data_IF_957314531303
#
_entry.id   IF_957314531303
#
_cell.length_a   1.000
_cell.length_b   1.000
_cell.length_c   1.000
_cell.angle_alpha   90.00
_cell.angle_beta   90.00
_cell.angle_gamma   90.00
#
_symmetry.space_group_name_H-M   'P 1'
#
loop_
_entity.id
_entity.type
_entity.pdbx_description
1 polymer ?
#
# COMPACT_ATOMS: atom_id res chain seq x y z
N UNK A 1 -9.00 4.84 -18.09
CA UNK A 1 -8.46 4.50 -17.14
C UNK A 1 -8.35 6.11 -16.64
N UNK A 2 -7.90 6.77 -16.96
CA UNK A 2 -7.47 8.39 -17.02
C UNK A 2 -8.77 9.32 -17.33
N UNK A 3 -9.58 9.25 -17.86
CA UNK A 3 -10.34 10.10 -18.23
C UNK A 3 -11.52 10.01 -16.90
N UNK A 4 -11.62 8.31 -16.14
CA UNK A 4 -12.82 8.37 -15.05
C UNK A 4 -12.19 8.82 -13.57
N UNK A 5 -10.48 8.58 -13.60
CA UNK A 5 -10.02 9.32 -12.47
C UNK A 5 -9.38 10.94 -12.59
N UNK A 6 -9.57 11.57 -14.36
CA UNK A 6 -9.41 12.51 -14.12
C UNK A 6 -10.50 13.13 -13.64
N UNK A 7 -11.91 12.65 -14.14
CA UNK A 7 -13.06 13.10 -13.78
C UNK A 7 -13.81 12.88 -12.10
N UNK A 8 -12.65 11.92 -11.69
CA UNK A 8 -12.84 12.13 -10.25
C UNK A 8 -11.57 12.80 -9.46
N UNK A 9 -10.68 13.13 -9.98
CA UNK A 9 -9.89 14.55 -9.74
C UNK A 9 -10.38 15.53 -9.80
N UNK A 10 -10.75 15.95 -10.97
CA UNK A 10 -11.54 17.29 -11.52
C UNK A 10 -12.97 17.77 -10.93
N UNK A 11 -13.57 16.33 -10.31
CA UNK A 11 -14.76 16.35 -9.64
C UNK A 11 -14.74 16.95 -8.39
N UNK A 12 -13.83 16.13 -7.91
CA UNK A 12 -13.62 15.95 -6.22
C UNK A 12 -12.90 16.98 -5.78
N UNK A 13 -12.25 18.30 -6.18
CA UNK A 13 -11.66 19.48 -5.76
C UNK A 13 -12.25 21.04 -6.87
N UNK A 14 -13.77 21.31 -6.00
CA UNK A 14 -14.02 22.28 -6.36
C UNK A 14 -13.25 23.46 -6.02
N UNK A 15 -12.20 23.20 -5.36
CA UNK A 15 -11.37 23.79 -3.97
C UNK A 15 -10.07 23.11 -4.50
N UNK A 16 -9.35 22.65 -5.14
CA UNK A 16 -7.93 22.04 -5.59
C UNK A 16 -7.28 23.37 -4.81
N UNK A 17 -7.25 23.21 -4.06
CA UNK A 17 -6.26 24.91 -3.15
C UNK A 17 -5.19 25.08 -4.45
N UNK A 18 -4.95 26.02 -4.76
CA UNK A 18 -4.43 26.80 -5.73
C UNK A 18 -2.99 26.19 -5.09
N UNK A 19 -2.53 25.56 -6.84
CA UNK A 19 -0.60 24.96 -6.24
C UNK A 19 0.22 25.88 -5.13
N UNK A 20 0.19 24.92 -3.96
CA UNK A 20 0.73 25.76 -3.15
C UNK A 20 2.26 25.99 -3.64
N UNK A 21 2.64 27.59 -3.30
CA UNK A 21 3.72 27.45 -3.79
C UNK A 21 4.96 26.99 -3.09
N UNK A 22 5.54 27.15 -4.44
CA UNK A 22 6.63 25.73 -3.89
C UNK A 22 6.68 24.48 -4.36
N UNK A 23 5.39 23.68 -4.60
CA UNK A 23 5.25 22.28 -5.67
C UNK A 23 6.14 22.32 -7.03
N UNK A 24 6.94 21.12 -7.06
CA UNK A 24 8.57 20.81 -8.09
C UNK A 24 7.33 20.05 -9.25
N UNK A 25 6.05 19.38 -9.17
CA UNK A 25 5.39 18.76 -10.06
C UNK A 25 3.69 19.48 -9.97
N UNK A 26 3.37 19.74 -11.66
CA UNK A 26 2.04 20.35 -11.57
C UNK A 26 1.26 18.90 -11.28
N UNK A 27 -0.11 19.07 -11.05
CA UNK A 27 -0.95 18.08 -10.47
C UNK A 27 -1.05 16.88 -11.26
N UNK A 28 -1.01 17.56 -12.87
CA UNK A 28 -0.98 16.36 -13.65
C UNK A 28 0.13 15.48 -14.09
N UNK A 29 0.97 16.01 -13.93
CA UNK A 29 2.75 15.58 -14.18
C UNK A 29 2.60 14.32 -12.71
N UNK A 30 2.30 14.78 -11.31
CA UNK A 30 2.22 14.23 -10.45
C UNK A 30 1.27 12.88 -10.69
N UNK A 31 0.23 12.88 -10.98
CA UNK A 31 -1.22 12.00 -11.26
C UNK A 31 0.25 11.13 -12.40
N UNK A 32 -0.13 11.91 -13.10
CA UNK A 32 0.58 10.63 -14.04
C UNK A 32 1.35 9.96 -14.03
N UNK A 33 2.43 10.43 -12.66
CA UNK A 33 3.86 9.46 -12.37
C UNK A 33 3.46 8.77 -11.56
N UNK A 34 2.10 8.59 -10.53
CA UNK A 34 1.73 8.08 -9.69
C UNK A 34 0.74 6.45 -10.38
N UNK A 35 0.26 7.29 -11.14
CA UNK A 35 -0.82 6.17 -12.19
C UNK A 35 0.20 5.02 -13.23
N UNK A 36 1.24 5.87 -13.79
CA UNK A 36 2.16 4.91 -14.80
C UNK A 36 2.81 3.78 -13.36
N UNK A 37 3.31 4.29 -12.33
CA UNK A 37 3.69 3.34 -11.33
C UNK A 37 3.42 2.32 -10.35
N UNK A 38 1.70 2.67 -10.29
CA UNK A 38 0.85 1.85 -10.13
C UNK A 38 0.61 0.78 -11.03
N UNK A 39 0.26 1.26 -12.02
CA UNK A 39 0.11 0.48 -13.39
C UNK A 39 0.86 -0.67 -13.73
N UNK A 40 2.49 -0.21 -13.79
CA UNK A 40 3.54 -1.31 -13.91
C UNK A 40 3.34 -2.29 -13.09
N UNK A 41 3.67 -1.92 -11.39
CA UNK A 41 3.68 -2.87 -10.30
C UNK A 41 2.15 -3.81 -10.50
N UNK A 42 1.27 -3.00 -10.62
CA UNK A 42 -0.41 -3.86 -11.39
C UNK A 42 -0.24 -5.07 -12.31
N UNK A 43 0.64 -4.63 -13.50
CA UNK A 43 0.80 -5.07 -14.17
C UNK A 43 1.46 -6.48 -14.07
N UNK A 44 2.65 -6.08 -13.19
CA UNK A 44 3.67 -7.35 -12.78
C UNK A 44 3.00 -8.02 -12.07
N UNK A 45 2.43 -7.60 -10.83
CA UNK A 45 1.57 -8.81 -10.34
C UNK A 45 0.53 -9.36 -10.70
N UNK A 46 -0.16 -9.21 -12.15
CA UNK A 46 -1.43 -9.87 -12.73
C UNK A 46 -0.31 -10.72 -13.95
N UNK A 47 0.58 -9.97 -14.74
CA UNK A 47 1.24 -11.51 -15.32
C UNK A 47 2.14 -12.58 -14.44
N UNK A 48 2.10 -12.20 -13.10
CA UNK A 48 2.93 -13.55 -12.30
C UNK A 48 1.71 -14.04 -11.37
N UNK A 49 0.39 -13.63 -11.44
CA UNK A 49 -0.67 -15.14 -10.88
C UNK A 49 -1.16 -15.53 -11.90
N UNK A 50 -0.75 -16.77 -11.34
CA UNK A 50 -1.40 -17.80 -12.30
C UNK A 50 -2.75 -18.77 -11.94
N UNK A 51 -3.72 -17.73 -11.32
CA UNK A 51 -5.08 -18.26 -11.29
C UNK A 51 -6.02 -18.14 -12.59
N UNK A 52 -7.40 -18.95 -12.17
CA UNK A 52 -8.24 -18.18 -13.24
C UNK A 52 -8.95 -16.88 -13.10
N UNK A 53 -9.70 -16.75 -14.02
CA UNK A 53 -9.70 -14.95 -13.91
C UNK A 53 -10.86 -14.65 -13.00
N UNK A 54 -11.69 -15.24 -12.48
CA UNK A 54 -12.50 -14.52 -11.23
C UNK A 54 -11.50 -14.62 -9.94
N UNK A 55 -11.10 -15.79 -9.27
CA UNK A 55 -9.78 -15.81 -8.44
C UNK A 55 -8.78 -14.72 -8.36
N UNK A 56 -8.21 -14.60 -9.73
CA UNK A 56 -7.43 -13.53 -10.22
C UNK A 56 -7.43 -12.25 -9.57
N UNK A 57 -9.03 -11.93 -10.42
CA UNK A 57 -10.01 -10.09 -10.28
C UNK A 57 -9.64 -10.44 -8.14
N UNK A 58 -10.07 -11.26 -7.89
CA UNK A 58 -10.18 -10.74 -6.48
C UNK A 58 -9.06 -10.67 -5.46
N UNK A 59 -8.23 -11.79 -5.93
CA UNK A 59 -6.62 -11.16 -5.45
C UNK A 59 -6.53 -9.96 -5.72
N UNK A 60 -6.53 -9.79 -7.27
CA UNK A 60 -5.96 -8.57 -7.23
C UNK A 60 -6.88 -6.94 -6.74
N UNK A 61 -7.90 -7.30 -6.60
CA UNK A 61 -9.14 -6.62 -5.57
C UNK A 61 -8.37 -6.35 -4.25
N UNK A 62 -8.08 -7.62 -3.65
CA UNK A 62 -7.63 -7.22 -2.18
C UNK A 62 -6.30 -6.23 -1.98
N UNK A 63 -5.31 -7.00 -3.19
CA UNK A 63 -4.24 -6.16 -3.17
C UNK A 63 -4.71 -4.73 -3.40
N UNK A 64 -5.06 -4.32 -4.05
CA UNK A 64 -5.00 -2.62 -5.01
C UNK A 64 -6.19 -2.07 -3.81
N UNK A 65 -7.41 -2.67 -3.38
CA UNK A 65 -7.62 -1.98 -2.47
C UNK A 65 -7.00 -1.94 -1.18
N UNK A 66 -6.73 -2.97 -0.43
CA UNK A 66 -5.90 -2.93 0.71
C UNK A 66 -4.74 -1.79 0.66
N UNK A 67 -4.24 -1.92 -0.25
CA UNK A 67 -2.81 -1.01 -0.13
C UNK A 67 -2.89 0.22 -0.50
N UNK A 68 -3.94 0.29 -1.26
CA UNK A 68 -4.26 1.72 -1.76
C UNK A 68 -5.33 2.71 -0.84
N UNK A 69 -6.12 1.89 -0.91
CA UNK A 69 -7.14 2.31 -0.26
C UNK A 69 -7.60 2.23 0.83
N UNK A 70 -7.67 0.77 1.61
CA UNK A 70 -7.72 0.66 2.98
C UNK A 70 -6.71 1.12 4.39
N UNK A 71 -6.00 0.44 3.82
CA UNK A 71 -4.88 1.20 5.07
C UNK A 71 -4.60 2.66 5.30
N UNK A 72 -4.57 3.66 4.30
CA UNK A 72 -4.46 4.91 4.25
C UNK A 72 -5.85 5.42 4.77
N UNK A 73 -7.20 4.84 4.54
CA UNK A 73 -8.22 5.17 5.36
C UNK A 73 -8.61 4.74 6.61
N UNK A 74 -7.90 3.75 7.46
CA UNK A 74 -7.73 3.51 8.76
C UNK A 74 -6.88 4.58 9.01
N UNK A 75 -5.92 5.01 8.73
CA UNK A 75 -4.98 5.83 9.81
C UNK A 75 -5.76 7.48 9.16
N UNK A 76 -7.13 7.53 7.88
CA UNK A 76 -7.36 9.39 8.05
C UNK A 76 -8.48 9.19 9.02
N UNK A 77 -9.28 7.83 9.30
CA UNK A 77 -10.23 8.02 10.72
C UNK A 77 -9.22 7.92 11.72
N UNK A 78 -8.42 7.18 11.73
CA UNK A 78 -7.57 7.79 13.43
C UNK A 78 -7.03 8.92 13.71
N UNK A 79 -6.44 9.56 12.70
CA UNK A 79 -5.68 10.98 12.59
C UNK A 79 -6.87 12.50 12.42
N UNK A 80 -8.30 11.68 12.51
CA UNK A 80 -9.33 12.29 11.96
C UNK A 80 -9.31 13.56 13.16
N UNK A 81 -9.06 13.65 14.50
CA UNK A 81 -9.55 14.26 15.28
C UNK A 81 -8.36 16.09 14.90
N UNK A 82 -7.41 15.21 13.84
CA UNK A 82 -6.38 16.51 13.83
C UNK A 82 -6.62 17.07 12.50
N UNK A 83 -6.91 15.75 11.44
CA UNK A 83 -7.37 16.35 9.69
C UNK A 83 -8.64 16.65 9.37
N UNK A 84 -9.41 16.79 10.40
CA UNK A 84 -11.20 17.06 10.26
C UNK A 84 -11.50 17.30 9.21
N UNK A 85 -11.49 16.18 8.55
CA UNK A 85 -12.75 15.62 7.39
C UNK A 85 -13.42 14.92 7.69
N UNK A 86 -14.72 15.79 6.76
CA UNK A 86 -16.13 14.94 6.91
C UNK A 86 -16.12 13.35 6.86
N UNK A 87 -17.64 13.07 7.69
CA UNK A 87 -17.86 11.40 7.36
C UNK A 87 -18.11 11.49 5.71
N UNK A 88 -18.89 12.48 5.19
CA UNK A 88 -18.79 12.59 3.84
C UNK A 88 -17.93 12.02 2.93
N UNK A 89 -16.69 12.94 3.23
CA UNK A 89 -15.77 12.59 2.66
C UNK A 89 -14.99 11.34 2.82
N UNK A 90 -14.65 10.69 4.10
CA UNK A 90 -14.29 9.37 4.69
C UNK A 90 -14.74 8.47 3.61
N UNK A 91 -16.08 8.56 3.78
CA UNK A 91 -17.05 7.72 3.21
C UNK A 91 -17.40 7.21 1.74
N UNK A 92 -16.80 8.54 1.06
CA UNK A 92 -16.68 9.15 -0.52
C UNK A 92 -14.66 8.28 -0.90
N UNK A 93 -14.35 8.45 -0.43
CA UNK A 93 -12.70 8.17 -0.33
C UNK A 93 -12.56 6.48 -0.31
N UNK A 94 -13.48 5.99 0.32
CA UNK A 94 -13.59 4.62 0.92
C UNK A 94 -14.20 3.64 -0.57
N UNK A 95 -15.51 4.31 -0.88
CA UNK A 95 -16.24 3.87 -1.87
C UNK A 95 -15.95 4.04 -3.22
N UNK A 96 -15.19 5.53 -3.64
CA UNK A 96 -14.27 5.28 -4.75
C UNK A 96 -13.25 4.47 -4.83
N UNK A 97 -12.11 4.17 -3.76
CA UNK A 97 -11.36 3.63 -3.48
C UNK A 97 -11.52 2.33 -4.31
N UNK A 98 -12.40 1.19 -3.45
CA UNK A 98 -13.42 0.23 -3.78
C UNK A 98 -13.82 0.31 -5.33
N UNK A 99 -14.07 0.91 -5.66
CA UNK A 99 -14.98 1.06 -6.97
C UNK A 99 -13.65 1.01 -8.06
N UNK A 100 -12.81 1.92 -7.83
CA UNK A 100 -11.59 1.96 -8.58
C UNK A 100 -10.41 0.78 -8.63
N UNK A 101 -10.47 -0.04 -7.40
CA UNK A 101 -9.97 -1.20 -7.34
C UNK A 101 -10.52 -2.48 -7.87
N UNK A 102 -11.53 -2.50 -7.77
CA UNK A 102 -13.01 -3.21 -8.85
C UNK A 102 -12.29 -3.38 -10.44
N UNK A 103 -12.65 -2.17 -10.72
CA UNK A 103 -12.17 -2.01 -12.22
C UNK A 103 -10.94 -2.34 -12.53
N UNK A 104 -10.03 -1.98 -11.94
CA UNK A 104 -8.42 -2.21 -12.07
C UNK A 104 -8.58 -3.41 -11.59
N UNK A 105 -9.17 -4.18 -10.99
CA UNK A 105 -9.01 -5.76 -10.74
C UNK A 105 -9.28 -6.61 -12.07
N UNK A 106 -10.91 -6.06 -12.31
CA UNK A 106 -11.14 -6.77 -13.30
C UNK A 106 -10.56 -6.76 -14.83
N UNK A 107 -10.14 -5.11 -14.85
CA UNK A 107 -9.31 -4.95 -16.31
C UNK A 107 -7.98 -5.77 -16.35
N UNK A 108 -7.25 -5.59 -15.17
CA UNK A 108 -5.81 -6.34 -15.40
C UNK A 108 -6.09 -7.98 -15.61
N UNK A 109 -7.13 -8.61 -14.75
CA UNK A 109 -7.53 -10.36 -14.80
C UNK A 109 -7.86 -10.43 -16.12
N UNK A 110 -8.85 -9.45 -17.21
CA UNK A 110 -8.74 -9.78 -18.28
C UNK A 110 -7.60 -9.64 -19.81
N UNK A 111 -6.57 -8.76 -19.26
CA UNK A 111 -5.68 -7.93 -20.05
C UNK A 111 -4.85 -9.10 -20.19
N UNK A 112 -4.52 -9.82 -18.64
CA UNK A 112 -3.29 -10.75 -18.16
C UNK A 112 -3.73 -12.32 -17.96
N UNK A 113 -4.98 -12.82 -18.75
CA UNK A 113 -5.56 -14.07 -18.38
C UNK A 113 -4.30 -15.35 -18.47
N UNK A 114 -4.28 -16.26 -17.28
CA UNK A 114 -3.18 -17.56 -17.05
C UNK A 114 -3.54 -18.65 -18.46
N UNK A 115 -2.63 -19.07 -18.91
CA UNK A 115 -2.83 -19.49 -20.19
C UNK A 115 -2.68 -21.24 -19.38
N UNK A 116 -1.92 -21.63 -17.92
CA UNK A 116 -2.35 -22.67 -17.05
C UNK A 116 -2.79 -22.24 -15.76
N UNK A 117 -4.47 -21.99 -15.29
CA UNK A 117 -4.61 -21.20 -14.12
C UNK A 117 -4.56 -22.91 -12.96
N UNK A 118 -3.51 -22.12 -12.26
CA UNK A 118 -3.59 -22.92 -10.75
C UNK A 118 -4.67 -22.82 -9.67
N UNK A 119 -4.59 -23.70 -8.86
CA UNK A 119 -5.62 -23.26 -7.26
C UNK A 119 -4.81 -22.56 -6.61
N UNK A 120 -5.71 -21.41 -6.36
CA UNK A 120 -4.90 -20.48 -4.83
C UNK A 120 -4.53 -21.49 -3.90
N UNK A 121 -3.81 -21.36 -3.32
CA UNK A 121 -2.50 -21.73 -2.34
C UNK A 121 -3.10 -21.74 -0.88
N UNK A 122 -3.49 -22.79 -0.14
CA UNK A 122 -4.10 -22.17 1.30
C UNK A 122 -3.40 -21.45 2.10
N UNK A 123 -4.03 -20.86 2.88
CA UNK A 123 -3.22 -20.21 3.64
C UNK A 123 -3.30 -20.13 5.00
N UNK A 124 -3.93 -21.71 5.13
CA UNK A 124 -3.55 -22.17 6.38
C UNK A 124 -2.38 -22.38 7.18
N UNK A 125 -2.00 -22.49 8.28
CA UNK A 125 -0.77 -22.47 8.84
C UNK A 125 0.10 -21.13 8.92
N UNK A 126 -0.22 -19.92 8.77
CA UNK A 126 0.43 -18.82 8.40
C UNK A 126 0.13 -18.03 9.93
N UNK A 127 -0.66 -18.46 10.76
CA UNK A 127 -1.29 -17.69 11.48
C UNK A 127 -0.06 -17.16 12.40
N UNK A 128 0.65 -18.21 13.12
CA UNK A 128 2.10 -18.25 13.98
C UNK A 128 2.60 -16.68 13.34
N UNK A 129 2.99 -16.82 12.03
CA UNK A 129 3.72 -15.91 11.09
C UNK A 129 3.05 -14.93 11.25
N UNK A 130 2.11 -14.61 10.67
CA UNK A 130 0.94 -13.11 11.09
C UNK A 130 1.53 -12.64 12.69
N UNK A 131 1.44 -13.30 13.60
CA UNK A 131 1.93 -12.90 14.55
C UNK A 131 3.24 -12.58 15.27
N UNK A 132 4.51 -13.09 14.43
CA UNK A 132 5.69 -12.37 14.05
C UNK A 132 5.54 -10.72 13.23
N UNK A 133 4.81 -11.07 12.11
CA UNK A 133 4.60 -10.04 10.86
C UNK A 133 4.12 -8.75 11.97
N UNK A 134 3.35 -9.06 12.34
CA UNK A 134 2.92 -7.42 13.13
C UNK A 134 3.58 -6.78 13.96
N UNK A 135 4.86 -7.17 14.91
CA UNK A 135 5.48 -7.18 16.03
C UNK A 135 6.84 -6.27 15.14
N UNK A 136 7.16 -7.25 13.81
CA UNK A 136 7.92 -6.65 13.03
C UNK A 136 7.84 -5.29 12.05
N UNK A 137 6.05 -5.31 11.90
CA UNK A 137 5.24 -3.95 11.55
C UNK A 137 6.12 -2.59 12.62
N UNK A 138 5.42 -3.14 13.27
CA UNK A 138 5.03 -2.00 14.62
C UNK A 138 7.07 -1.78 14.68
N UNK A 139 7.94 -2.43 14.50
CA UNK A 139 9.26 -2.08 14.82
C UNK A 139 10.24 -1.00 13.54
N UNK A 140 9.14 -1.60 12.14
CA UNK A 140 9.69 -1.03 10.95
C UNK A 140 9.05 0.69 11.36
N UNK A 141 8.00 0.70 11.66
CA UNK A 141 7.07 1.82 11.51
C UNK A 141 7.87 2.83 12.32
N UNK A 142 7.78 2.56 13.70
CA UNK A 142 8.97 3.31 15.16
C UNK A 142 10.44 3.65 14.54
N UNK A 143 11.15 2.72 13.89
CA UNK A 143 12.69 2.68 13.59
C UNK A 143 12.38 4.05 12.18
N UNK A 144 11.57 3.41 10.94
CA UNK A 144 11.75 4.80 10.03
C UNK A 144 10.97 6.08 10.70
N UNK A 145 10.37 6.09 11.42
CA UNK A 145 9.69 7.53 12.17
C UNK A 145 11.20 8.14 12.62
N UNK A 146 11.84 7.35 13.71
CA UNK A 146 12.91 8.06 14.47
C UNK A 146 14.28 8.10 13.36
N UNK A 147 14.82 7.16 12.57
CA UNK A 147 16.05 7.04 11.82
C UNK A 147 15.53 7.98 10.71
N UNK A 148 14.81 8.43 10.26
CA UNK A 148 14.54 8.65 8.81
C UNK A 148 13.62 9.97 8.71
N UNK A 149 12.49 9.89 9.45
CA UNK A 149 11.68 11.08 9.61
C UNK A 149 11.41 12.31 10.67
N UNK A 150 11.79 12.05 11.59
CA UNK A 150 12.18 12.51 13.42
C UNK A 150 13.68 13.67 12.70
N UNK A 151 14.44 12.68 11.55
CA UNK A 151 15.89 13.38 11.69
C UNK A 151 15.86 14.95 10.85
N UNK A 152 14.47 15.00 10.54
CA UNK A 152 14.17 16.55 9.57
C UNK A 152 13.29 17.41 9.97
N UNK A 153 14.55 19.12 10.57
CA UNK A 153 14.00 20.24 11.32
C UNK A 153 12.53 20.56 10.70
N UNK A 154 12.06 20.12 9.10
CA UNK A 154 10.95 21.24 8.77
C UNK A 154 9.81 20.10 9.26
N UNK A 155 10.39 18.30 9.68
CA UNK A 155 8.94 18.09 9.47
C UNK A 155 8.73 18.19 11.07
N UNK A 156 9.65 18.57 11.99
CA UNK A 156 9.60 18.57 13.79
C UNK A 156 8.90 19.91 14.01
N UNK A 157 9.61 20.83 12.75
CA UNK A 157 8.36 21.89 13.51
C UNK A 157 6.70 21.79 12.51
N UNK A 158 6.60 21.23 11.67
CA UNK A 158 5.16 21.26 11.41
C UNK A 158 4.59 20.40 12.17
N UNK A 159 4.93 18.94 12.91
CA UNK A 159 4.25 19.08 14.21
C UNK A 159 4.32 19.65 15.51
N UNK A 160 5.31 20.00 15.24
CA UNK A 160 5.42 21.13 16.35
C UNK A 160 3.99 22.27 16.77
N UNK A 161 3.12 22.48 15.31
CA UNK A 161 2.18 23.24 15.09
C UNK A 161 0.86 22.80 15.70
N UNK A 162 0.76 21.68 15.77
CA UNK A 162 -0.68 21.17 17.13
C UNK A 162 -1.00 19.87 16.74
N UNK A 163 -0.39 18.82 15.99
CA UNK A 163 -0.91 17.69 15.79
C UNK A 163 -0.49 16.72 16.92
N UNK A 164 -1.52 16.75 17.95
CA UNK A 164 -1.67 15.71 18.97
C UNK A 164 -1.79 14.08 18.81
N UNK A 165 -1.04 13.51 18.72
CA UNK A 165 -0.79 12.07 18.08
C UNK A 165 -0.87 11.31 19.60
N UNK A 166 -2.08 10.69 19.58
CA UNK A 166 -2.20 10.08 21.30
C UNK A 166 -1.35 8.71 20.71
N UNK A 167 -0.23 8.56 21.40
CA UNK A 167 0.82 7.49 21.41
C UNK A 167 0.24 6.12 21.94
N UNK A 168 -0.59 6.41 22.69
CA UNK A 168 -1.17 4.98 23.51
C UNK A 168 -1.96 3.98 22.86
N UNK A 169 -3.10 5.02 22.09
CA UNK A 169 -3.70 4.43 20.35
C UNK A 169 -3.03 3.84 19.05
N UNK A 170 -2.19 5.04 19.27
CA UNK A 170 -0.60 4.95 18.44
C UNK A 170 0.00 3.17 17.77
N UNK A 171 0.13 2.58 19.55
CA UNK A 171 0.38 0.74 19.08
C UNK A 171 -0.32 0.09 18.79
N UNK A 172 -1.40 0.00 19.22
CA UNK A 172 -2.54 -0.89 19.19
C UNK A 172 -2.82 -0.28 17.42
N UNK A 173 -3.11 0.49 17.04
CA UNK A 173 -3.26 0.80 15.47
C UNK A 173 -2.08 0.68 14.73
N UNK A 174 -1.09 0.22 14.83
CA UNK A 174 0.34 -0.28 14.34
C UNK A 174 0.18 -1.59 14.24
N UNK A 175 -0.22 -2.47 15.61
CA UNK A 175 -0.18 -3.91 15.69
C UNK A 175 -1.71 -4.37 14.21
N UNK A 176 -2.62 -3.60 14.66
CA UNK A 176 -3.87 -4.10 13.44
C UNK A 176 -3.39 -4.04 12.05
N UNK A 177 -2.83 -2.82 11.65
CA UNK A 177 -2.62 -2.49 10.67
C UNK A 177 -1.18 -3.55 10.26
N UNK A 178 -0.23 -4.15 11.07
CA UNK A 178 0.74 -5.09 10.80
C UNK A 178 -0.13 -6.45 10.83
N UNK A 179 -1.20 -7.12 11.26
CA UNK A 179 -2.24 -8.19 10.80
C UNK A 179 -2.52 -7.74 9.39
N UNK A 180 -2.75 -6.76 9.22
CA UNK A 180 -3.47 -6.59 7.76
C UNK A 180 -2.86 -6.10 6.70
N UNK A 181 -1.20 -5.90 6.75
CA UNK A 181 0.00 -5.90 6.10
C UNK A 181 0.43 -7.30 6.06
N UNK A 182 0.20 -8.04 6.67
CA UNK A 182 0.80 -9.56 6.92
C UNK A 182 -0.06 -10.30 6.45
N UNK A 183 -1.63 -9.66 6.15
CA UNK A 183 -2.16 -10.42 5.44
C UNK A 183 -2.41 -10.21 3.83
N UNK A 184 -2.02 -8.72 3.64
CA UNK A 184 -1.89 -9.05 1.96
C UNK A 184 -0.55 -9.65 1.43
N UNK A 185 0.43 -9.46 2.49
CA UNK A 185 1.35 -10.07 2.29
C UNK A 185 1.34 -11.77 1.54
N UNK A 186 0.48 -12.47 1.88
CA UNK A 186 0.19 -13.47 2.42
C UNK A 186 -0.41 -13.95 1.09
N UNK A 187 -1.58 -13.04 0.95
CA UNK A 187 -2.17 -13.35 -0.29
C UNK A 187 -1.41 -13.06 -1.59
N UNK A 188 -0.49 -11.75 -1.64
CA UNK A 188 0.21 -11.95 -2.67
C UNK A 188 1.66 -13.40 -2.89
N UNK A 189 2.09 -13.81 -1.31
CA UNK A 189 2.71 -14.41 -1.78
C UNK A 189 2.43 -15.48 -2.49
N UNK A 190 1.17 -16.21 -1.97
CA UNK A 190 0.45 -17.61 -2.15
C UNK A 190 -0.78 -17.69 -3.46
N UNK A 191 -0.22 -16.35 -4.28
CA UNK A 191 -0.62 -15.67 -5.52
C UNK A 191 0.13 -16.20 -6.95
N UNK A 192 1.16 -15.24 -6.26
CA UNK A 192 2.39 -14.97 -7.33
C UNK A 192 3.51 -16.29 -7.43
N UNK A 193 3.66 -16.49 -8.49
CA UNK A 193 4.44 -17.81 -8.93
C UNK A 193 5.79 -17.41 -8.80
N UNK A 194 7.00 -18.23 -8.72
CA UNK A 194 8.46 -18.03 -8.74
C UNK A 194 9.43 -18.29 -7.97
N UNK A 195 9.90 -17.92 -7.87
CA UNK A 195 11.08 -17.98 -6.55
C UNK A 195 10.88 -17.12 -5.56
N UNK A 196 11.56 -17.61 -4.72
CA UNK A 196 11.01 -17.14 -2.44
C UNK A 196 11.72 -15.79 -2.78
N UNK A 197 12.55 -15.74 -3.27
CA UNK A 197 13.40 -14.23 -3.62
C UNK A 197 12.26 -13.34 -4.48
N UNK A 198 11.79 -13.59 -5.42
CA UNK A 198 11.03 -12.73 -6.53
C UNK A 198 9.76 -12.73 -5.74
N UNK A 199 9.01 -13.36 -4.99
CA UNK A 199 7.35 -13.18 -4.57
C UNK A 199 7.66 -12.29 -3.18
N UNK A 200 9.04 -12.62 -2.77
CA UNK A 200 9.20 -11.71 -1.36
C UNK A 200 9.37 -10.30 -2.08
N UNK A 201 10.18 -10.12 -2.57
CA UNK A 201 10.64 -8.68 -3.10
C UNK A 201 9.04 -8.29 -3.84
N UNK A 202 8.54 -8.96 -4.60
CA UNK A 202 6.99 -8.43 -5.10
C UNK A 202 6.27 -7.97 -4.16
N UNK A 203 6.10 -8.32 -2.79
CA UNK A 203 5.77 -7.90 -1.85
C UNK A 203 6.18 -6.43 -1.05
N UNK A 204 7.42 -6.11 -0.97
CA UNK A 204 8.02 -4.98 -0.38
C UNK A 204 7.80 -4.39 -2.04
N UNK A 205 8.13 -4.38 -3.27
CA UNK A 205 7.56 -3.37 -4.26
C UNK A 205 6.05 -2.85 -4.21
N UNK A 206 5.15 -3.98 -4.21
CA UNK A 206 3.83 -3.51 -3.79
C UNK A 206 3.72 -2.72 -2.44
N UNK A 207 4.07 -2.89 -1.60
CA UNK A 207 3.97 -2.04 -0.05
C UNK A 207 4.13 -0.46 -0.92
N UNK A 208 5.38 -0.77 -1.20
CA UNK A 208 6.53 0.61 -1.17
C UNK A 208 5.56 1.39 -2.13
N UNK A 209 5.41 1.02 -3.39
CA UNK A 209 5.09 1.78 -4.91
C UNK A 209 3.40 1.90 -4.89
N UNK A 210 2.78 0.82 -4.29
CA UNK A 210 1.03 1.32 -4.38
C UNK A 210 0.77 2.28 -2.95
N UNK A 211 1.08 2.11 -2.26
CA UNK A 211 0.93 3.42 -0.99
C UNK A 211 1.50 4.42 -0.84
N UNK A 212 2.78 4.37 -1.13
CA UNK A 212 3.63 5.60 -0.88
C UNK A 212 3.87 6.77 -2.03
N UNK A 213 3.45 6.17 -3.04
CA UNK A 213 3.79 7.25 -4.42
C UNK A 213 2.93 8.49 -4.68
N UNK A 214 2.03 8.06 -4.02
CA UNK A 214 0.85 8.89 -3.90
C UNK A 214 0.97 10.25 -3.10
N UNK A 215 1.92 10.83 -2.48
CA UNK A 215 2.64 11.23 -1.57
C UNK A 215 3.42 12.19 -2.90
N UNK A 216 3.66 12.13 -3.83
CA UNK A 216 4.01 13.11 -4.93
C UNK A 216 3.21 14.00 -5.51
N UNK A 217 1.52 13.65 -4.66
CA UNK A 217 0.40 14.57 -5.63
C UNK A 217 0.19 15.89 -4.54
N UNK A 218 0.27 16.75 -5.09
CA UNK A 218 -0.65 17.87 -4.29
C UNK A 218 -1.24 17.60 -3.61
N UNK A 219 -1.54 18.15 -2.70
CA UNK A 219 -2.83 18.27 -0.83
C UNK A 219 -2.31 19.33 -0.05
N UNK A 220 -3.62 19.80 0.60
CA UNK A 220 -3.36 20.66 1.00
C UNK A 220 -3.27 20.54 3.01
N UNK A 221 -2.65 19.39 3.05
CA UNK A 221 -2.66 18.66 4.50
C UNK A 221 -1.21 18.63 4.90
N UNK A 222 -0.34 18.32 3.56
CA UNK A 222 0.91 18.29 3.88
C UNK A 222 1.77 19.13 2.68
N UNK A 223 2.55 19.89 3.04
CA UNK A 223 3.22 20.74 1.97
C UNK A 223 4.32 19.92 1.48
N UNK A 224 5.04 20.24 0.66
CA UNK A 224 5.76 19.76 -0.47
C UNK A 224 6.84 18.67 -0.02
N UNK A 225 8.00 19.83 0.92
CA UNK A 225 8.90 19.41 1.93
C UNK A 225 8.60 18.27 2.91
N UNK A 226 7.68 18.55 3.39
CA UNK A 226 6.68 17.35 4.72
C UNK A 226 6.59 16.25 3.89
N UNK A 227 6.20 16.03 2.69
CA UNK A 227 5.92 14.94 1.75
C UNK A 227 7.26 14.07 1.18
N UNK A 228 7.92 15.10 0.95
CA UNK A 228 9.23 14.11 0.57
C UNK A 228 9.66 13.38 1.58
N UNK A 229 10.00 13.93 3.00
CA UNK A 229 10.44 13.42 3.81
C UNK A 229 9.34 11.95 3.97
N UNK A 230 7.95 11.54 4.39
CA UNK A 230 7.38 10.95 4.44
C UNK A 230 7.29 10.22 3.28
N UNK A 231 7.63 10.40 1.79
CA UNK A 231 8.02 9.51 0.74
C UNK A 231 9.12 8.63 1.00
N UNK A 232 10.68 9.15 1.48
CA UNK A 232 11.69 8.59 1.83
C UNK A 232 11.29 7.17 2.72
N UNK A 233 10.42 8.11 3.98
CA UNK A 233 10.24 7.00 5.13
C UNK A 233 9.34 6.18 4.64
N UNK A 234 8.06 5.98 4.09
CA UNK A 234 7.31 5.10 4.15
C UNK A 234 7.57 4.27 3.06
N UNK A 235 8.22 4.75 1.86
CA UNK A 235 8.72 3.81 0.73
C UNK A 235 9.56 3.00 1.45
N UNK A 236 10.69 3.42 2.33
CA UNK A 236 11.75 2.24 2.53
C UNK A 236 10.98 1.94 3.05
N UNK A 237 10.73 1.89 4.54
CA UNK A 237 10.01 1.12 5.79
C UNK A 237 9.30 0.12 5.01
N UNK A 238 8.31 0.36 4.20
CA UNK A 238 7.16 -0.63 3.51
C UNK A 238 7.68 -1.64 2.73
N UNK A 239 8.98 -0.78 1.70
CA UNK A 239 9.61 -1.68 0.90
C UNK A 239 10.68 -3.03 1.87
N UNK A 240 11.18 -2.40 2.77
CA UNK A 240 11.74 -3.80 3.42
C UNK A 240 10.93 -4.33 4.80
N UNK A 241 10.24 -4.05 5.07
CA UNK A 241 8.99 -4.79 5.81
C UNK A 241 8.17 -5.81 4.96
N UNK A 242 7.88 -5.30 3.65
CA UNK A 242 7.41 -6.25 2.74
C UNK A 242 8.60 -7.12 2.42
N UNK A 243 9.55 -6.72 1.83
CA UNK A 243 10.51 -7.89 1.70
C UNK A 243 10.31 -8.71 3.02
N UNK A 244 10.57 -8.53 3.72
CA UNK A 244 10.85 -9.53 4.93
C UNK A 244 9.88 -10.00 5.46
N UNK A 245 8.49 -9.57 5.33
CA UNK A 245 7.33 -10.45 5.58
C UNK A 245 7.08 -11.25 4.67
N UNK A 246 6.78 -11.28 3.70
CA UNK A 246 7.18 -12.33 2.42
C UNK A 246 8.28 -12.95 2.56
N UNK A 247 9.68 -13.00 3.11
CA UNK A 247 10.50 -13.98 3.35
C UNK A 247 9.68 -15.20 4.15
N UNK A 248 9.65 -14.43 5.68
CA UNK A 248 8.52 -14.92 6.51
C UNK A 248 7.99 -15.97 6.35
N UNK A 249 6.85 -15.50 5.86
CA UNK A 249 5.86 -16.16 4.68
C UNK A 249 6.16 -17.26 4.31
N UNK A 250 7.52 -17.33 3.16
CA UNK A 250 8.09 -18.71 2.52
C UNK A 250 8.96 -19.43 3.07
N UNK A 251 8.94 -18.99 4.30
CA UNK A 251 10.23 -19.55 5.13
C UNK A 251 9.26 -21.43 5.30
N UNK A 252 10.38 -22.43 5.31
CA UNK A 252 9.74 -24.05 5.40
C UNK A 252 9.07 -24.64 4.05
N UNK A 253 8.85 -23.47 2.87
CA UNK A 253 8.11 -23.13 1.36
C UNK A 253 9.49 -24.54 0.75
N UNK A 254 10.54 -23.73 1.43
CA UNK A 254 12.04 -24.62 0.77
C UNK A 254 12.20 -25.63 0.67
N UNK A 255 12.37 -26.39 2.40
CA UNK A 255 12.33 -27.52 2.39
C UNK A 255 11.52 -28.50 2.14
N UNK A 256 10.20 -28.73 2.01
CA UNK A 256 9.67 -29.78 1.41
C UNK A 256 10.13 -29.88 0.17
N UNK A 257 10.49 -28.70 -0.98
CA UNK A 257 10.83 -29.18 -2.50
C UNK A 257 12.28 -29.61 -2.22
N UNK A 258 12.98 -29.46 -1.11
CA UNK A 258 14.77 -29.98 -1.29
C UNK A 258 14.26 -31.88 -0.99
N UNK A 259 13.24 -31.55 0.05
CA UNK A 259 12.94 -33.31 0.36
C UNK A 259 11.97 -34.33 -0.50
N UNK A 260 11.32 -33.26 -1.54
CA UNK A 260 10.73 -33.91 -2.76
C UNK A 260 11.71 -34.23 -3.71
N UNK A 261 12.68 -33.61 -3.69
CA UNK A 261 13.59 -33.82 -4.63
C UNK A 261 14.69 -35.17 -4.44
N UNK A 262 14.91 -35.74 -3.66
CA UNK A 262 15.88 -36.42 -2.70
C UNK A 262 15.45 -37.68 -2.29
#
# INVERSE_FOLDING_TARGET
MLAITMISGMILSPGAAPPTAGEPLTAFQAMAIVYAVQAIVIAVLAANIHLARLPKAIVLFVITFGTITLMSWIEAIFFNASLKMSSTLLTFMLVNGAISAAVIAVVSALLWPSKDPQPLASLGGLWWKLAVISPLYVFAYYAAGTFIAWQSETLRAYYAQGINIDQSLLVPLQVVRGLMWGGLAAVIVKSVQGSALFRSLMVGVTFACLCTIVLLMPNPVMPWPVRQIHFIEVFVSNFLFGWAAGAILLTGARKKAAVQAA
#
